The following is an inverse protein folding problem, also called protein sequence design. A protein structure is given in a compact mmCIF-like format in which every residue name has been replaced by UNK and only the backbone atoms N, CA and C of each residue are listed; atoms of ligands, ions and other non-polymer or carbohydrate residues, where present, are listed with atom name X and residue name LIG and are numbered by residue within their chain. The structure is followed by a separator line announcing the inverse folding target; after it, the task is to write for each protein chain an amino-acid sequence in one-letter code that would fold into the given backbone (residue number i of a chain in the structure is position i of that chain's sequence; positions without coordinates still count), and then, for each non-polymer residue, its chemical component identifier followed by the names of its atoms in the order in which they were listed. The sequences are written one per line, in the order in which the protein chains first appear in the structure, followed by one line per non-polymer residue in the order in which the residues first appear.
data_IF_854424642942
#
_entry.id   IF_854424642942
#
_cell.length_a   1.000
_cell.length_b   1.000
_cell.length_c   1.000
_cell.angle_alpha   90.00
_cell.angle_beta   90.00
_cell.angle_gamma   90.00
#
_symmetry.space_group_name_H-M   'P 1'
#
loop_
_entity.id
_entity.type
_entity.pdbx_description
1 polymer ?
#
# COMPACT_ATOMS: atom_id res chain seq x y z
N UNK A 1 -7.97 7.79 -13.31
CA UNK A 1 -9.29 7.90 -14.52
C UNK A 1 -9.68 5.94 -14.40
N UNK A 2 -10.77 5.27 -13.24
CA UNK A 2 -11.17 4.64 -13.89
C UNK A 2 -11.28 3.81 -15.06
N UNK A 3 -11.54 2.90 -15.81
CA UNK A 3 -12.20 2.38 -17.27
C UNK A 3 -13.46 1.92 -17.01
N UNK A 4 -14.52 2.92 -17.61
CA UNK A 4 -15.83 2.06 -17.14
C UNK A 4 -15.50 0.80 -17.34
N UNK A 5 -16.94 0.41 -16.88
CA UNK A 5 -17.15 -1.17 -17.11
C UNK A 5 -18.44 -0.91 -18.13
N UNK A 6 -17.60 -2.16 -19.40
CA UNK A 6 -18.82 -2.07 -20.59
C UNK A 6 -18.60 -3.71 -20.96
N UNK A 7 -19.67 -3.81 -21.44
CA UNK A 7 -19.98 -5.38 -22.23
C UNK A 7 -20.10 -5.35 -23.65
N UNK A 8 -19.08 -6.25 -24.50
CA UNK A 8 -18.70 -6.76 -25.51
C UNK A 8 -20.78 -7.12 -26.24
N UNK A 9 -20.88 -6.65 -27.57
CA UNK A 9 -22.22 -7.61 -27.85
C UNK A 9 -22.00 -8.71 -28.68
N UNK A 10 -20.68 -9.21 -28.65
CA UNK A 10 -20.38 -10.37 -28.55
C UNK A 10 -20.83 -11.46 -27.22
N UNK A 11 -20.25 -10.48 -26.01
CA UNK A 11 -20.80 -11.42 -24.78
C UNK A 11 -22.46 -11.49 -24.36
N UNK A 12 -23.39 -10.27 -24.91
CA UNK A 12 -24.19 -10.08 -24.99
C UNK A 12 -24.84 -11.04 -26.15
N UNK A 13 -24.54 -11.24 -27.37
CA UNK A 13 -25.06 -12.56 -27.87
C UNK A 13 -25.00 -13.84 -26.85
N UNK A 14 -23.68 -14.18 -26.72
CA UNK A 14 -23.64 -15.55 -25.74
C UNK A 14 -24.69 -15.72 -24.58
N UNK A 15 -24.41 -14.32 -23.63
CA UNK A 15 -25.58 -14.53 -22.45
C UNK A 15 -27.06 -14.59 -23.14
N UNK A 16 -27.55 -14.34 -23.83
CA UNK A 16 -28.68 -13.97 -24.81
C UNK A 16 -28.96 -14.82 -25.69
N UNK A 17 -28.34 -15.65 -26.31
CA UNK A 17 -28.35 -17.01 -27.36
C UNK A 17 -28.81 -16.56 -28.60
N UNK A 18 -29.21 -15.17 -28.84
CA UNK A 18 -29.42 -14.64 -30.29
C UNK A 18 -28.04 -14.47 -30.84
N UNK A 19 -28.19 -14.61 -32.36
CA UNK A 19 -27.15 -14.38 -33.40
C UNK A 19 -26.76 -13.00 -33.42
N UNK A 20 -25.35 -13.22 -33.64
CA UNK A 20 -24.58 -11.92 -32.84
C UNK A 20 -24.94 -10.72 -34.06
N UNK A 21 -25.19 -10.72 -35.42
CA UNK A 21 -25.46 -10.16 -36.34
C UNK A 21 -26.95 -9.28 -35.56
N UNK A 22 -27.35 -10.28 -35.02
CA UNK A 22 -29.22 -9.54 -34.60
C UNK A 22 -28.43 -8.08 -33.50
N UNK A 23 -27.77 -9.10 -32.88
CA UNK A 23 -27.59 -7.70 -31.28
C UNK A 23 -27.14 -6.97 -31.86
N UNK A 24 -25.86 -7.00 -33.60
CA UNK A 24 -25.16 -5.86 -33.51
C UNK A 24 -26.44 -4.70 -34.51
N UNK A 25 -27.32 -5.31 -35.11
CA UNK A 25 -28.51 -4.73 -35.44
C UNK A 25 -29.43 -3.78 -34.47
N UNK A 26 -29.49 -4.89 -33.24
CA UNK A 26 -30.63 -3.47 -32.21
C UNK A 26 -29.97 -2.81 -32.08
N UNK A 27 -28.46 -2.80 -31.55
CA UNK A 27 -27.55 -2.03 -30.66
C UNK A 27 -27.41 -0.53 -32.04
N UNK A 28 -27.51 -0.86 -33.37
CA UNK A 28 -27.59 0.44 -34.30
C UNK A 28 -29.00 0.84 -34.54
N UNK A 29 -30.08 0.20 -34.07
CA UNK A 29 -31.12 0.86 -33.98
C UNK A 29 -31.29 1.51 -32.93
N UNK A 30 -30.96 0.90 -31.72
CA UNK A 30 -31.09 2.05 -30.74
C UNK A 30 -29.87 3.20 -30.32
N UNK A 31 -28.62 3.34 -30.80
CA UNK A 31 -27.90 4.38 -31.05
C UNK A 31 -28.41 5.42 -31.97
N UNK A 32 -28.87 4.51 -33.27
CA UNK A 32 -29.39 5.85 -34.30
C UNK A 32 -30.84 6.34 -33.18
N UNK A 33 -31.62 5.54 -32.32
CA UNK A 33 -32.91 6.33 -31.96
C UNK A 33 -32.60 7.66 -30.87
N UNK A 34 -31.16 7.13 -29.99
CA UNK A 34 -30.80 7.86 -29.04
C UNK A 34 -30.07 9.01 -29.78
N UNK A 35 -29.21 9.07 -30.75
CA UNK A 35 -28.67 10.25 -31.68
C UNK A 35 -29.63 11.41 -31.98
N UNK A 36 -30.54 10.64 -32.38
CA UNK A 36 -31.93 11.52 -32.79
C UNK A 36 -32.59 12.75 -31.79
N UNK A 37 -32.66 11.95 -30.92
CA UNK A 37 -33.08 12.53 -28.86
C UNK A 37 -31.57 13.41 -29.05
N UNK A 38 -30.62 13.66 -29.52
CA UNK A 38 -29.55 14.65 -28.75
C UNK A 38 -28.70 13.96 -27.75
N UNK A 39 -28.91 12.54 -27.70
CA UNK A 39 -27.92 12.08 -26.69
C UNK A 39 -26.08 11.64 -27.20
N UNK A 40 -24.71 12.29 -26.09
CA UNK A 40 -23.79 11.94 -26.41
C UNK A 40 -23.23 10.77 -26.69
N UNK A 41 -23.06 10.25 -28.01
CA UNK A 41 -22.63 8.55 -28.26
C UNK A 41 -21.39 8.64 -28.21
N UNK A 42 -20.53 9.68 -28.15
CA UNK A 42 -18.98 9.78 -28.26
C UNK A 42 -18.32 8.06 -27.44
N UNK A 43 -19.05 7.98 -26.20
CA UNK A 43 -18.11 6.87 -25.93
C UNK A 43 -18.43 5.33 -25.86
N UNK A 44 -19.16 5.05 -27.23
CA UNK A 44 -19.03 4.20 -27.57
C UNK A 44 -18.22 3.67 -28.41
N UNK A 45 -17.81 2.54 -28.26
CA UNK A 45 -16.48 1.70 -28.93
C UNK A 45 -16.90 0.81 -29.60
N UNK A 46 -16.63 1.31 -31.07
CA UNK A 46 -16.63 0.28 -32.21
C UNK A 46 -15.20 -0.40 -32.39
N UNK A 47 -15.25 -2.32 -32.46
CA UNK A 47 -14.07 -2.55 -33.19
C UNK A 47 -14.27 -2.98 -34.82
N UNK A 48 -13.73 -2.72 -35.71
CA UNK A 48 -13.75 -2.68 -37.44
C UNK A 48 -13.01 -4.38 -37.49
N UNK A 49 -13.24 -4.98 -38.34
CA UNK A 49 -12.18 -5.60 -38.96
C UNK A 49 -11.44 -5.53 -40.14
N UNK A 50 -10.53 -6.05 -40.93
CA UNK A 50 -9.65 -5.40 -41.78
C UNK A 50 -10.44 -5.44 -42.94
N UNK A 51 -11.85 -6.12 -43.23
CA UNK A 51 -12.28 -5.27 -44.37
C UNK A 51 -13.36 -4.41 -44.12
N UNK A 52 -13.58 -3.41 -42.71
CA UNK A 52 -14.52 -2.37 -42.37
C UNK A 52 -15.84 -2.54 -41.67
N UNK A 53 -15.82 -4.23 -41.72
CA UNK A 53 -16.87 -4.75 -40.83
C UNK A 53 -16.90 -5.03 -39.25
N UNK A 54 -18.23 -4.49 -38.85
CA UNK A 54 -18.09 -4.05 -37.74
C UNK A 54 -17.46 -5.27 -36.27
N UNK A 55 -16.84 -5.55 -35.88
CA UNK A 55 -16.26 -6.86 -35.26
C UNK A 55 -16.77 -6.98 -34.33
N UNK A 56 -17.40 -5.88 -33.19
CA UNK A 56 -18.17 -6.00 -31.96
C UNK A 56 -18.18 -4.50 -31.43
N UNK A 57 -19.19 -4.27 -30.63
CA UNK A 57 -18.98 -2.99 -29.83
C UNK A 57 -19.40 -3.08 -28.48
N UNK A 58 -18.73 -2.06 -27.75
CA UNK A 58 -18.10 -1.81 -26.36
C UNK A 58 -19.99 -0.91 -25.83
N UNK A 59 -20.40 -1.64 -25.40
CA UNK A 59 -21.21 -0.58 -24.38
C UNK A 59 -21.04 -0.31 -22.97
N UNK A 60 -21.05 1.11 -22.62
CA UNK A 60 -21.37 1.01 -20.89
C UNK A 60 -22.52 0.20 -20.40
N UNK A 61 -22.68 0.78 -19.03
CA UNK A 61 -23.59 0.01 -18.36
C UNK A 61 -24.85 0.42 -19.10
N UNK A 62 -25.06 1.96 -19.00
CA UNK A 62 -26.48 2.81 -19.48
C UNK A 62 -27.06 2.16 -20.88
N UNK A 63 -26.08 1.87 -21.71
CA UNK A 63 -26.36 1.59 -23.18
C UNK A 63 -26.57 0.19 -23.46
N UNK A 64 -25.95 -0.43 -22.25
CA UNK A 64 -26.19 -1.91 -22.15
C UNK A 64 -27.54 -2.28 -21.08
N UNK A 65 -28.13 -1.44 -20.11
CA UNK A 65 -29.12 -1.68 -19.36
C UNK A 65 -30.30 -1.26 -20.42
N UNK A 66 -29.89 0.03 -21.43
CA UNK A 66 -31.24 0.42 -22.35
C UNK A 66 -31.22 -0.59 -23.74
N UNK A 67 -30.59 -0.88 -23.92
CA UNK A 67 -30.96 -2.13 -24.67
C UNK A 67 -31.40 -3.67 -24.52
N UNK A 68 -31.27 -4.13 -23.09
CA UNK A 68 -31.89 -4.68 -22.82
C UNK A 68 -33.31 -4.29 -22.12
N UNK A 69 -33.66 -3.40 -22.22
CA UNK A 69 -35.05 -2.85 -22.18
C UNK A 69 -36.39 -3.55 -23.07
N UNK A 70 -35.53 -3.72 -24.82
CA UNK A 70 -36.59 -4.51 -25.64
C UNK A 70 -36.41 -5.83 -25.67
N UNK A 71 -35.52 -6.40 -24.64
CA UNK A 71 -35.61 -8.09 -24.71
C UNK A 71 -36.26 -8.86 -23.99
N UNK A 72 -36.50 -9.99 -24.09
CA UNK A 72 -37.34 -10.73 -22.82
C UNK A 72 -36.54 -10.68 -21.54
N UNK A 73 -37.89 -10.59 -20.67
CA UNK A 73 -37.70 -10.73 -18.93
C UNK A 73 -36.55 -11.88 -18.57
N UNK A 74 -36.65 -13.06 -19.26
CA UNK A 74 -35.16 -13.91 -19.02
C UNK A 74 -33.60 -13.22 -19.75
N UNK A 75 -33.91 -12.64 -20.80
CA UNK A 75 -32.97 -12.44 -21.50
C UNK A 75 -31.95 -11.41 -20.54
N UNK A 76 -32.86 -10.00 -20.23
CA UNK A 76 -32.72 -8.85 -19.72
C UNK A 76 -32.29 -9.53 -18.28
N UNK A 77 -32.59 -10.16 -17.55
CA UNK A 77 -31.82 -10.87 -16.39
C UNK A 77 -30.56 -11.46 -16.55
N UNK A 78 -30.36 -12.02 -17.39
CA UNK A 78 -29.36 -12.76 -17.48
C UNK A 78 -28.07 -11.81 -17.75
N UNK A 79 -28.45 -10.75 -18.88
CA UNK A 79 -27.47 -9.75 -19.08
C UNK A 79 -26.64 -8.31 -17.92
N UNK A 80 -28.42 -8.21 -17.07
CA UNK A 80 -28.03 -7.50 -16.25
C UNK A 80 -27.22 -7.74 -14.65
N UNK A 81 -27.31 -9.36 -14.37
CA UNK A 81 -26.57 -10.21 -13.93
C UNK A 81 -25.18 -10.06 -14.01
N UNK A 82 -24.95 -10.40 -15.55
CA UNK A 82 -23.69 -10.09 -16.08
C UNK A 82 -23.09 -8.85 -15.47
N UNK A 83 -23.60 -7.72 -15.67
CA UNK A 83 -22.70 -6.41 -15.52
C UNK A 83 -22.58 -6.28 -13.70
N UNK A 84 -23.61 -7.09 -12.72
CA UNK A 84 -23.33 -7.01 -11.53
C UNK A 84 -22.02 -7.73 -11.42
N UNK A 85 -22.09 -8.36 -11.92
CA UNK A 85 -20.66 -9.24 -11.95
C UNK A 85 -19.54 -8.79 -12.37
N UNK A 86 -19.49 -7.91 -13.53
CA UNK A 86 -18.80 -7.22 -13.66
C UNK A 86 -17.75 -5.85 -12.96
N UNK A 87 -19.62 -5.80 -12.17
CA UNK A 87 -19.09 -4.01 -11.37
C UNK A 87 -18.21 -5.39 -10.25
N UNK A 88 -18.44 -6.06 -9.65
CA UNK A 88 -18.16 -6.37 -8.78
C UNK A 88 -16.69 -7.30 -8.81
N UNK A 89 -16.11 -7.31 -9.93
CA UNK A 89 -14.88 -7.94 -10.41
C UNK A 89 -14.29 -6.60 -10.73
N UNK A 90 -14.68 -5.26 -10.48
CA UNK A 90 -13.31 -4.04 -10.78
C UNK A 90 -13.28 -4.38 -9.21
N UNK A 91 -12.07 -4.04 -8.82
CA UNK A 91 -11.57 -4.10 -7.14
C UNK A 91 -12.23 -2.40 -7.38
N UNK A 92 -13.43 -2.04 -6.16
CA UNK A 92 -13.04 -0.99 -5.74
C UNK A 92 -12.09 0.07 -5.16
N UNK A 93 -11.78 0.78 -6.13
CA UNK A 93 -10.74 1.90 -5.06
C UNK A 93 -11.55 3.07 -4.96
N UNK A 94 -12.60 2.78 -4.50
CA UNK A 94 -13.69 3.08 -3.15
C UNK A 94 -13.13 2.55 -2.25
N UNK A 95 -12.85 3.28 -1.41
CA UNK A 95 -12.99 2.87 -0.10
C UNK A 95 -14.23 2.83 0.28
N UNK A 96 -14.69 1.59 0.89
CA UNK A 96 -16.13 1.44 1.24
C UNK A 96 -16.07 2.81 2.50
N UNK A 97 -17.24 3.22 2.44
CA UNK A 97 -18.09 4.05 3.47
C UNK A 97 -17.92 5.38 3.51
N UNK A 98 -18.55 6.32 3.41
CA UNK A 98 -19.08 7.71 4.03
C UNK A 98 -18.65 7.55 5.36
N UNK A 99 -17.65 6.86 5.79
CA UNK A 99 -16.91 7.21 6.91
C UNK A 99 -17.18 8.54 7.30
N UNK A 100 -17.41 9.35 8.18
CA UNK A 100 -17.51 10.53 7.98
C UNK A 100 -15.57 10.89 8.24
N UNK A 101 -14.87 11.92 7.33
CA UNK A 101 -13.75 12.24 7.16
C UNK A 101 -13.11 12.25 8.80
N UNK A 102 -13.71 12.18 9.67
CA UNK A 102 -13.39 12.41 10.82
C UNK A 102 -12.93 11.32 11.18
N UNK A 103 -14.41 10.61 11.42
CA UNK A 103 -14.03 8.65 11.59
C UNK A 103 -12.82 8.40 11.05
N UNK A 104 -12.45 8.45 9.45
CA UNK A 104 -11.02 7.98 8.64
C UNK A 104 -10.08 8.56 9.17
N UNK A 105 -9.92 9.92 9.55
CA UNK A 105 -8.93 10.36 10.16
C UNK A 105 -8.53 9.91 11.85
N UNK A 106 -9.44 9.82 12.84
CA UNK A 106 -9.61 9.59 14.09
C UNK A 106 -9.07 7.76 14.01
N UNK A 107 -9.50 6.86 13.26
CA UNK A 107 -9.04 5.42 12.83
C UNK A 107 -7.76 5.58 12.66
N UNK A 108 -7.24 6.64 11.57
CA UNK A 108 -5.89 6.42 11.03
C UNK A 108 -5.23 7.05 12.25
N UNK A 109 -5.24 8.15 13.15
CA UNK A 109 -4.46 8.11 14.26
C UNK A 109 -4.44 7.58 15.03
N UNK A 110 -5.33 6.44 15.67
CA UNK A 110 -5.62 5.75 16.44
C UNK A 110 -4.12 4.48 16.45
N UNK A 111 -4.39 3.92 14.62
CA UNK A 111 -3.43 3.14 14.11
C UNK A 111 -1.80 3.71 14.14
N UNK A 112 -1.66 5.01 14.18
CA UNK A 112 -0.37 5.98 14.21
C UNK A 112 0.15 5.67 15.80
N UNK A 113 -1.13 5.89 16.13
CA UNK A 113 -0.65 5.64 17.78
C UNK A 113 -0.41 4.06 18.41
N UNK A 114 -0.99 3.58 17.85
CA UNK A 114 -0.42 1.88 17.86
C UNK A 114 0.33 1.80 17.67
N UNK A 115 0.85 2.08 16.26
CA UNK A 115 2.52 1.99 15.63
C UNK A 115 3.49 2.09 16.40
N UNK A 116 3.24 3.43 16.79
CA UNK A 116 3.91 4.16 18.05
C UNK A 116 4.31 3.49 19.01
N UNK A 117 3.95 2.54 19.44
CA UNK A 117 4.25 1.72 20.74
C UNK A 117 4.57 0.71 20.29
N UNK A 118 5.55 -0.36 19.03
CA UNK A 118 5.29 -1.35 18.83
C UNK A 118 7.19 -0.88 18.79
N UNK A 119 7.84 -1.81 20.07
CA UNK A 119 9.21 -1.64 20.12
C UNK A 119 10.00 -1.30 18.86
N UNK A 120 11.11 -0.41 18.70
CA UNK A 120 12.04 -0.11 17.88
C UNK A 120 11.03 0.82 16.75
N UNK A 121 10.18 1.20 16.68
CA UNK A 121 9.15 1.77 15.84
C UNK A 121 9.34 3.77 16.45
N UNK A 122 10.29 4.31 15.82
CA UNK A 122 10.53 5.96 16.13
C UNK A 122 9.17 6.67 15.83
N UNK A 123 8.76 7.67 17.17
CA UNK A 123 7.50 8.39 17.01
C UNK A 123 7.42 9.25 15.58
N UNK A 124 8.52 9.72 14.88
CA UNK A 124 8.37 10.73 13.98
C UNK A 124 8.24 9.84 12.54
N UNK A 125 8.66 8.38 12.58
CA UNK A 125 8.31 7.88 11.20
C UNK A 125 7.03 7.17 11.42
N UNK A 126 6.24 7.23 12.42
CA UNK A 126 5.03 6.52 12.92
C UNK A 126 4.33 8.10 12.62
N UNK A 127 4.64 8.87 12.99
CA UNK A 127 3.86 9.98 12.49
C UNK A 127 3.75 10.52 10.69
N UNK A 128 4.72 10.38 10.07
CA UNK A 128 5.04 10.27 9.11
C UNK A 128 4.35 9.45 7.81
N UNK A 129 4.09 8.11 8.26
CA UNK A 129 3.67 7.17 7.83
C UNK A 129 1.89 7.37 8.22
N UNK A 130 1.45 7.64 9.03
CA UNK A 130 0.35 8.21 9.60
C UNK A 130 -0.13 9.58 9.09
N UNK A 131 0.50 10.37 8.75
CA UNK A 131 -0.09 11.75 7.40
C UNK A 131 -0.07 10.93 6.36
N UNK A 132 1.08 10.06 5.62
CA UNK A 132 0.75 9.70 4.67
C UNK A 132 -0.73 8.89 4.14
N UNK A 133 -1.08 8.17 5.60
CA UNK A 133 -2.52 7.55 5.03
C UNK A 133 -3.76 8.11 4.94
N UNK A 134 -3.47 9.23 6.06
CA UNK A 134 -4.01 10.00 5.92
C UNK A 134 -4.73 10.95 4.42
N UNK A 135 -3.55 11.59 4.52
CA UNK A 135 -3.26 12.22 2.60
C UNK A 135 -3.93 10.83 1.69
N UNK A 136 -3.35 10.18 1.66
CA UNK A 136 -3.88 8.88 0.21
C UNK A 136 -5.32 8.42 0.59
N UNK A 137 -5.80 7.98 1.89
CA UNK A 137 -7.68 8.30 2.01
C UNK A 137 -8.57 9.29 2.05
N UNK A 138 -8.04 10.68 2.81
CA UNK A 138 -8.87 11.77 2.47
C UNK A 138 -8.69 12.70 1.33
N UNK A 139 -7.35 12.62 0.68
CA UNK A 139 -7.00 13.60 0.22
C UNK A 139 -6.43 14.57 0.72
N UNK A 140 -6.51 14.57 1.90
CA UNK A 140 -5.96 15.79 2.94
C UNK A 140 -4.93 16.44 2.26
N UNK A 141 -4.24 17.29 2.29
CA UNK A 141 -2.97 18.18 2.19
C UNK A 141 -2.36 18.31 3.06
N UNK A 142 -1.04 17.44 3.30
CA UNK A 142 -0.57 17.39 4.71
C UNK A 142 0.55 17.89 4.89
N UNK A 143 1.21 18.67 3.74
CA UNK A 143 2.50 19.34 3.48
C UNK A 143 3.26 20.27 4.76
N UNK A 144 2.08 20.63 5.46
CA UNK A 144 2.93 21.77 6.49
C UNK A 144 2.81 21.01 7.62
N UNK A 145 1.31 19.95 7.88
CA UNK A 145 2.03 19.22 8.62
C UNK A 145 3.29 17.94 8.81
N UNK A 146 3.98 17.88 7.91
CA UNK A 146 4.72 16.88 7.67
C UNK A 146 6.04 17.90 7.92
N UNK A 147 6.12 19.10 7.10
CA UNK A 147 7.05 19.82 7.14
C UNK A 147 7.31 20.40 9.20
N UNK A 148 6.08 19.96 9.70
CA UNK A 148 6.28 20.49 10.91
C UNK A 148 6.91 19.09 11.79
N UNK A 149 7.53 17.77 11.13
CA UNK A 149 7.75 16.89 11.54
C UNK A 149 9.77 16.76 12.18
N UNK A 150 10.20 16.51 13.08
CA UNK A 150 11.51 16.68 13.87
C UNK A 150 12.51 15.93 12.64
N UNK A 151 13.20 17.28 11.42
CA UNK A 151 14.32 16.40 11.04
C UNK A 151 14.94 15.26 11.50
N UNK A 152 15.31 14.10 10.63
CA UNK A 152 15.96 13.06 11.24
C UNK A 152 17.53 13.15 12.02
N UNK A 153 17.06 14.04 13.00
CA UNK A 153 18.70 14.03 13.92
C UNK A 153 19.11 12.94 14.73
N UNK A 154 18.02 11.94 15.36
CA UNK A 154 18.55 10.64 15.71
C UNK A 154 19.50 10.13 15.17
N UNK A 155 20.87 9.80 16.16
CA UNK A 155 22.07 9.13 15.56
C UNK A 155 21.22 7.65 15.84
N UNK A 156 22.23 7.15 14.24
CA UNK A 156 21.72 6.10 13.58
C UNK A 156 22.22 4.52 14.59
N UNK A 157 21.38 3.77 14.39
CA UNK A 157 21.92 2.59 14.97
C UNK A 157 21.59 1.45 14.29
N UNK A 158 22.92 1.37 13.84
CA UNK A 158 23.47 0.56 12.53
C UNK A 158 24.70 -0.95 12.77
N UNK A 159 24.69 -0.24 14.05
CA UNK A 159 26.53 -1.09 14.37
C UNK A 159 25.78 -1.95 15.78
N UNK A 160 26.02 -3.69 14.80
CA UNK A 160 26.48 -4.68 15.88
C UNK A 160 27.45 -4.55 16.74
N UNK A 161 27.46 -5.22 18.02
CA UNK A 161 28.53 -5.40 19.03
C UNK A 161 29.85 -5.35 18.40
N UNK A 162 29.76 -6.50 17.20
CA UNK A 162 30.87 -6.65 16.90
C UNK A 162 31.74 -5.59 15.50
N UNK A 163 30.80 -5.00 14.91
CA UNK A 163 30.94 -4.05 14.30
C UNK A 163 31.46 -2.77 14.92
N UNK A 164 30.48 -2.79 16.13
CA UNK A 164 30.65 -1.41 16.74
C UNK A 164 32.27 -1.72 17.60
N UNK A 165 33.10 -2.79 18.01
CA UNK A 165 33.87 -3.36 18.46
C UNK A 165 35.15 -3.00 17.16
N UNK A 166 34.92 -3.21 16.27
CA UNK A 166 35.90 -3.19 14.96
C UNK A 166 36.10 -2.03 14.98
N UNK A 167 35.31 -0.54 15.36
CA UNK A 167 35.78 0.74 15.60
C UNK A 167 36.91 0.76 15.90
N UNK A 168 36.69 0.10 17.27
CA UNK A 168 37.76 0.80 18.70
C UNK A 168 39.02 -0.51 18.56
N UNK A 169 39.13 -1.71 17.47
CA UNK A 169 40.20 -3.23 17.79
C UNK A 169 39.91 -3.82 18.69
N UNK A 170 38.39 -4.17 19.31
CA UNK A 170 38.11 -5.18 19.95
C UNK A 170 37.32 -6.16 19.27
N UNK A 171 37.43 -7.39 19.65
CA UNK A 171 36.69 -8.77 19.02
C UNK A 171 35.07 -8.19 19.98
N UNK A 172 34.13 -8.83 18.74
CA UNK A 172 32.98 -8.67 19.45
C UNK A 172 32.29 -9.40 20.47
N UNK A 173 33.12 -10.14 21.06
CA UNK A 173 32.89 -10.83 22.48
C UNK A 173 33.41 -9.92 23.54
N UNK A 174 34.32 -9.29 23.35
CA UNK A 174 34.89 -8.07 24.12
C UNK A 174 34.33 -6.95 24.39
N UNK A 175 33.17 -6.96 23.02
CA UNK A 175 32.66 -5.34 22.98
C UNK A 175 31.31 -5.55 23.40
N UNK A 176 30.71 -6.97 23.37
CA UNK A 176 29.61 -7.25 24.61
C UNK A 176 29.95 -7.59 25.66
N UNK A 177 31.50 -8.02 26.30
CA UNK A 177 31.20 -7.53 27.50
C UNK A 177 31.58 -6.33 28.27
N UNK A 178 31.82 -5.14 27.55
CA UNK A 178 32.05 -3.71 27.78
C UNK A 178 30.72 -3.35 27.82
N UNK A 179 29.74 -3.67 26.89
CA UNK A 179 28.12 -3.00 27.15
C UNK A 179 27.80 -3.37 28.17
N UNK A 180 27.66 -4.65 28.33
CA UNK A 180 27.37 -5.34 29.78
C UNK A 180 28.02 -4.83 31.30
N UNK A 181 29.23 -4.52 30.91
CA UNK A 181 29.88 -4.23 32.14
C UNK A 181 29.35 -2.27 32.12
N UNK A 182 29.24 -2.04 31.45
CA UNK A 182 28.73 -0.49 31.07
C UNK A 182 27.02 -0.37 32.01
N UNK A 183 26.16 -1.51 31.98
CA UNK A 183 25.08 -1.64 32.27
C UNK A 183 23.90 -1.68 31.29
N UNK A 184 24.79 -1.27 30.14
CA UNK A 184 23.47 -1.26 28.75
C UNK A 184 22.81 -2.07 28.38
N UNK A 185 23.46 -3.53 28.82
CA UNK A 185 22.97 -4.56 27.93
C UNK A 185 22.74 -6.08 29.14
N UNK A 186 22.29 -6.82 29.24
CA UNK A 186 22.60 -7.90 29.85
C UNK A 186 22.09 -9.46 29.41
N UNK A 187 22.48 -10.48 29.54
CA UNK A 187 22.20 -11.45 29.17
C UNK A 187 21.01 -12.44 29.89
N UNK A 188 20.06 -12.36 28.90
CA UNK A 188 19.07 -13.03 29.16
C UNK A 188 18.57 -14.57 30.22
N UNK A 189 17.85 -15.82 30.43
CA UNK A 189 17.63 -16.42 30.95
C UNK A 189 18.01 -17.88 29.60
N UNK A 190 17.78 -17.01 28.34
CA UNK A 190 18.03 -17.76 27.22
C UNK A 190 19.72 -17.60 26.69
N UNK A 191 20.30 -17.13 27.22
CA UNK A 191 21.43 -17.00 26.72
C UNK A 191 21.72 -15.91 25.59
N UNK A 192 20.28 -15.40 25.39
CA UNK A 192 20.78 -13.67 24.77
C UNK A 192 20.63 -12.38 24.96
N UNK A 193 21.24 -11.80 24.15
CA UNK A 193 21.68 -10.67 24.58
C UNK A 193 20.14 -9.39 24.35
N UNK A 194 20.11 -8.91 25.83
CA UNK A 194 19.04 -7.54 25.62
C UNK A 194 19.04 -6.23 25.90
N UNK A 195 18.48 -5.64 25.45
CA UNK A 195 18.66 -4.05 26.04
C UNK A 195 18.15 -3.89 27.11
N UNK A 196 19.22 -2.82 28.13
CA UNK A 196 18.56 -2.42 29.29
C UNK A 196 17.77 -0.78 28.86
N UNK A 197 17.56 -0.36 30.02
CA UNK A 197 16.50 0.57 30.04
C UNK A 197 17.47 1.68 29.56
N UNK A 198 19.13 1.73 30.38
CA UNK A 198 20.22 2.39 29.86
C UNK A 198 20.30 2.55 28.20
N UNK A 199 20.70 1.28 27.99
CA UNK A 199 20.69 0.87 26.70
C UNK A 199 19.91 1.87 25.60
N UNK A 200 18.55 1.69 25.79
CA UNK A 200 17.87 1.83 24.73
C UNK A 200 17.82 3.55 24.31
N UNK A 201 18.57 4.07 25.16
CA UNK A 201 19.31 5.51 24.48
C UNK A 201 20.22 5.56 23.80
N UNK A 202 21.28 4.71 22.96
CA UNK A 202 21.63 4.28 22.73
C UNK A 202 21.93 3.04 21.53
N UNK A 203 20.86 2.56 21.44
CA UNK A 203 20.75 1.12 20.27
C UNK A 203 19.30 0.80 20.29
N UNK A 204 18.98 0.16 19.73
CA UNK A 204 17.62 -0.27 19.25
C UNK A 204 17.74 -1.68 18.77
N UNK A 205 16.99 -2.65 19.67
CA UNK A 205 16.73 -4.41 19.19
C UNK A 205 15.59 -4.43 17.95
N UNK A 206 16.55 -5.30 16.73
CA UNK A 206 15.52 -5.07 15.56
C UNK A 206 15.24 -6.40 15.61
N UNK A 207 14.50 -7.07 14.87
CA UNK A 207 14.17 -8.23 14.27
C UNK A 207 15.05 -9.03 13.31
N UNK A 208 15.64 -9.79 13.19
CA UNK A 208 16.60 -10.39 11.61
C UNK A 208 15.93 -11.72 11.56
N UNK A 209 16.27 -12.16 10.10
CA UNK A 209 16.17 -13.60 10.26
C UNK A 209 17.50 -13.93 9.02
N UNK A 210 17.75 -14.87 9.76
CA UNK A 210 19.27 -15.43 8.83
C UNK A 210 18.88 -16.99 8.88
N UNK A 211 19.46 -17.46 7.63
CA UNK A 211 19.23 -18.96 7.26
C UNK A 211 18.13 -19.19 8.19
N UNK A 212 17.15 -19.56 8.11
CA UNK A 212 15.52 -19.78 8.86
C UNK A 212 15.78 -19.92 9.95
N UNK A 213 16.95 -19.03 11.13
CA UNK A 213 16.40 -18.19 12.25
C UNK A 213 15.92 -17.04 12.28
N UNK A 214 15.03 -16.86 12.90
CA UNK A 214 14.18 -15.66 13.52
C UNK A 214 14.99 -15.33 14.80
N UNK A 215 15.26 -14.04 15.19
CA UNK A 215 15.34 -13.59 16.18
C UNK A 215 15.84 -12.09 16.36
N UNK A 216 16.48 -11.43 17.92
CA UNK A 216 16.43 -9.74 17.71
C UNK A 216 18.00 -9.57 18.17
N UNK A 217 18.70 -9.10 17.02
CA UNK A 217 19.77 -8.31 17.00
C UNK A 217 20.03 -6.73 17.71
N UNK A 218 20.56 -6.66 18.53
CA UNK A 218 20.98 -5.26 18.77
C UNK A 218 21.96 -4.81 17.69
N UNK A 219 21.56 -3.63 17.48
CA UNK A 219 21.77 -2.12 17.18
C UNK A 219 22.38 -0.58 17.72
N UNK A 220 23.87 -0.61 18.04
CA UNK A 220 24.07 0.21 18.19
C UNK A 220 24.06 1.69 17.62
N UNK A 221 24.41 2.42 18.66
CA UNK A 221 24.73 4.22 17.94
C UNK A 221 26.44 4.17 18.13
N UNK A 222 27.07 4.60 16.86
CA UNK A 222 28.68 5.11 17.13
C UNK A 222 28.90 5.76 18.43
N UNK A 223 27.88 6.84 18.86
CA UNK A 223 28.08 7.35 20.18
C UNK A 223 28.30 6.77 21.60
N UNK A 224 27.96 5.98 21.04
CA UNK A 224 27.71 4.93 22.73
C UNK A 224 29.49 4.62 22.98
N UNK A 225 30.26 4.41 22.16
CA UNK A 225 31.50 4.54 22.55
C UNK A 225 32.54 5.40 23.21
N UNK A 226 31.82 6.58 23.80
CA UNK A 226 31.80 7.72 24.66
C UNK A 226 31.50 7.26 26.13
N UNK A 227 30.40 7.28 25.86
CA UNK A 227 29.80 6.04 27.54
C UNK A 227 30.57 4.65 28.00
N UNK A 228 31.63 4.03 27.27
CA UNK A 228 32.37 3.28 27.38
C UNK A 228 34.12 3.48 27.59
N UNK A 229 33.69 5.12 27.08
CA UNK A 229 35.26 5.60 27.46
C UNK A 229 36.76 5.11 26.73
N UNK A 230 36.00 4.57 25.11
CA UNK A 230 36.56 3.86 24.34
C UNK A 230 36.97 4.90 23.32
N UNK A 231 38.03 5.56 22.73
CA UNK A 231 37.90 6.38 21.46
C UNK A 231 38.69 5.95 20.27
N UNK A 232 38.28 5.53 19.32
CA UNK A 232 38.65 5.46 17.68
C UNK A 232 40.57 5.48 17.49
N UNK A 233 40.89 4.76 17.67
CA UNK A 233 42.49 4.76 16.97
C UNK A 233 42.35 6.29 16.26
N UNK A 234 43.38 7.11 16.34
CA UNK A 234 43.18 8.38 15.60
C UNK A 234 43.33 7.84 14.24
N UNK A 235 43.30 8.94 13.18
CA UNK A 235 43.37 8.62 11.89
C UNK A 235 45.37 8.27 11.79
N UNK A 236 45.38 7.08 11.41
CA UNK A 236 46.58 6.38 11.00
C UNK A 236 47.21 7.52 9.95
N UNK A 237 48.17 8.71 10.24
CA UNK A 237 48.95 8.97 9.07
C UNK A 237 50.13 8.61 8.23
N UNK A 238 49.48 8.31 7.15
CA UNK A 238 50.38 7.49 6.17
C UNK A 238 51.23 8.25 5.74
#
# INVERSE_FOLDING_TARGET
MTKPVTMSSREIAKLTGKEHKNVLRDIREMLDALEKDGSDLSHVGEDKDARGYTKQFHLDRELTETLVTGYSIPLRHKVIRRIHELEQKVPDHVPAIAADMQDTVSALLLIGEAIKQVPGIKPGIAMACTLGMIEVNTGLDVTEARKALPAKNDPVCDLNATALGKLVGMSGKAANLALAGAGLQLKNDRGDWELTEAGRRWAEAMPFERRGHAGYQILWNRDVLGVLGLDEPGPQVA
#
